data_IF_218093634691
#
_entry.id   IF_218093634691
#
_cell.length_a   1.000
_cell.length_b   1.000
_cell.length_c   1.000
_cell.angle_alpha   90.00
_cell.angle_beta   90.00
_cell.angle_gamma   90.00
#
_symmetry.space_group_name_H-M   'P 1'
#
loop_
_entity.id
_entity.type
_entity.pdbx_description
1 polymer ?
#
# COMPACT_ATOMS: atom_id res chain seq x y z
N UNK A 1 -32.84 6.40 -17.14
CA UNK A 1 -31.61 5.76 -17.54
C UNK A 1 -30.27 4.85 -16.38
N UNK A 2 -30.41 4.63 -15.37
CA UNK A 2 -29.66 3.21 -14.87
C UNK A 2 -28.76 3.20 -14.37
N UNK A 3 -28.55 3.01 -12.84
CA UNK A 3 -28.53 2.82 -11.96
C UNK A 3 -27.39 1.83 -11.32
N UNK A 4 -26.90 1.65 -10.13
CA UNK A 4 -26.24 0.95 -9.36
C UNK A 4 -25.05 1.26 -8.31
N UNK A 5 -24.70 1.55 -7.64
CA UNK A 5 -25.74 0.85 -5.76
C UNK A 5 -24.84 1.86 -5.09
N UNK A 6 -26.02 2.24 -3.81
CA UNK A 6 -25.14 2.25 -2.79
C UNK A 6 -26.06 1.78 -1.19
N UNK A 7 -25.26 1.19 -1.16
CA UNK A 7 -25.81 0.33 0.32
C UNK A 7 -25.81 0.91 1.40
N UNK A 8 -26.74 1.83 2.00
CA UNK A 8 -26.47 2.64 3.48
C UNK A 8 -26.75 1.73 4.43
N UNK A 9 -26.23 1.82 5.46
CA UNK A 9 -26.98 1.00 6.77
C UNK A 9 -26.97 1.92 8.37
N UNK A 10 -27.78 2.56 8.33
CA UNK A 10 -28.00 3.21 9.88
C UNK A 10 -29.01 2.40 10.30
N UNK A 11 -29.65 1.94 10.86
CA UNK A 11 -30.15 2.80 12.87
C UNK A 11 -30.06 1.77 13.84
N UNK A 12 -29.28 2.01 14.80
CA UNK A 12 -29.60 1.21 15.86
C UNK A 12 -30.81 1.83 16.33
N UNK A 13 -31.89 1.37 17.33
CA UNK A 13 -32.93 1.24 18.23
C UNK A 13 -33.33 0.59 19.39
N UNK A 14 -32.93 0.75 20.52
CA UNK A 14 -33.37 0.39 21.61
C UNK A 14 -34.77 0.61 21.72
N UNK A 15 -35.76 -0.36 22.28
CA UNK A 15 -37.06 -0.47 22.86
C UNK A 15 -37.21 -1.23 23.66
N UNK A 16 -38.37 -0.93 24.99
CA UNK A 16 -38.36 -1.78 26.24
C UNK A 16 -39.50 -2.18 25.85
N UNK A 17 -40.13 -3.49 26.48
CA UNK A 17 -41.35 -4.48 26.26
C UNK A 17 -42.24 -4.17 26.89
N UNK A 18 -43.93 -4.12 26.58
CA UNK A 18 -44.71 -4.52 27.36
C UNK A 18 -45.81 -5.45 26.58
N UNK A 19 -46.33 -5.97 27.42
CA UNK A 19 -47.25 -7.67 26.93
C UNK A 19 -48.51 -7.06 26.25
N UNK A 20 -49.19 -8.15 25.54
CA UNK A 20 -50.60 -8.47 25.26
C UNK A 20 -50.73 -9.88 24.06
N UNK A 21 -50.97 -11.09 24.26
CA UNK A 21 -52.08 -11.31 23.47
C UNK A 21 -51.76 -12.22 22.05
N UNK A 22 -52.14 -13.42 22.18
CA UNK A 22 -52.88 -14.45 21.75
C UNK A 22 -51.84 -14.92 19.91
N UNK A 23 -51.73 -16.64 20.29
CA UNK A 23 -51.39 -17.17 19.23
C UNK A 23 -50.30 -17.69 19.34
N UNK A 24 -50.18 -19.42 19.99
CA UNK A 24 -49.10 -20.01 19.74
C UNK A 24 -48.64 -20.55 18.64
N UNK A 25 -47.17 -20.48 17.80
CA UNK A 25 -46.89 -21.77 17.34
C UNK A 25 -45.96 -21.95 18.16
N UNK A 26 -45.13 -23.46 18.26
CA UNK A 26 -44.37 -23.84 18.98
C UNK A 26 -43.36 -23.49 19.21
N UNK A 27 -42.68 -22.95 20.53
CA UNK A 27 -41.43 -23.03 20.76
C UNK A 27 -40.22 -23.76 20.11
N UNK A 28 -39.36 -23.23 19.40
CA UNK A 28 -38.41 -24.42 18.82
C UNK A 28 -37.54 -23.47 19.94
N UNK A 29 -36.94 -24.59 20.85
CA UNK A 29 -35.87 -24.60 21.82
C UNK A 29 -34.77 -23.56 21.52
N UNK A 30 -34.33 -22.97 22.72
CA UNK A 30 -33.16 -22.49 22.31
C UNK A 30 -31.59 -23.22 21.81
N UNK A 31 -30.58 -22.67 20.64
CA UNK A 31 -30.04 -23.90 20.82
C UNK A 31 -29.13 -24.60 21.76
N UNK A 32 -29.27 -25.77 21.75
CA UNK A 32 -28.67 -26.03 23.14
C UNK A 32 -26.86 -26.22 23.25
N UNK A 33 -26.70 -24.94 24.37
CA UNK A 33 -25.11 -25.25 24.53
C UNK A 33 -24.40 -26.69 24.26
N UNK A 34 -23.43 -26.83 23.47
CA UNK A 34 -22.48 -27.79 23.43
C UNK A 34 -22.45 -29.13 24.15
N UNK A 35 -22.36 -29.81 24.42
CA UNK A 35 -22.53 -31.05 25.87
C UNK A 35 -21.64 -30.86 26.28
N UNK A 36 -21.43 -30.45 27.73
CA UNK A 36 -20.40 -30.43 28.36
C UNK A 36 -19.55 -31.80 28.63
N UNK A 37 -17.78 -31.33 27.88
CA UNK A 37 -17.39 -32.60 28.11
C UNK A 37 -17.39 -33.93 28.99
N UNK A 38 -17.22 -34.72 28.93
CA UNK A 38 -17.33 -36.22 30.49
C UNK A 38 -16.44 -35.73 30.90
N UNK A 39 -16.64 -35.51 32.20
CA UNK A 39 -15.28 -35.73 33.70
C UNK A 39 -14.53 -36.51 33.01
N UNK A 40 -12.95 -35.75 32.92
CA UNK A 40 -11.58 -37.08 32.85
C UNK A 40 -11.42 -37.18 30.97
N UNK A 41 -12.58 -36.94 29.91
CA UNK A 41 -12.28 -36.88 28.82
C UNK A 41 -10.85 -35.98 28.00
N UNK A 42 -10.76 -35.95 26.74
CA UNK A 42 -9.51 -35.29 26.64
C UNK A 42 -10.19 -34.11 26.59
N UNK A 43 -11.65 -33.93 26.20
CA UNK A 43 -11.83 -32.00 25.77
C UNK A 43 -12.04 -31.71 27.62
N UNK A 44 -12.40 -32.43 28.47
CA UNK A 44 -12.37 -31.66 29.69
C UNK A 44 -11.03 -31.61 30.23
N UNK A 45 -9.95 -32.48 29.81
CA UNK A 45 -8.47 -32.13 30.03
C UNK A 45 -7.93 -30.74 29.50
N UNK A 46 -8.15 -30.83 27.93
CA UNK A 46 -7.68 -29.49 27.08
C UNK A 46 -8.72 -28.22 27.65
N UNK A 47 -9.70 -28.44 27.80
CA UNK A 47 -10.52 -27.02 28.45
C UNK A 47 -10.29 -26.59 29.61
N UNK A 48 -9.83 -27.31 30.70
CA UNK A 48 -9.06 -27.22 31.91
C UNK A 48 -7.76 -26.71 31.57
N UNK A 49 -7.21 -27.31 31.02
CA UNK A 49 -5.18 -26.72 30.48
C UNK A 49 -5.76 -25.23 29.75
N UNK A 50 -6.54 -25.11 28.70
CA UNK A 50 -6.94 -23.62 28.28
C UNK A 50 -7.07 -22.21 29.25
N UNK A 51 -7.78 -23.22 30.55
CA UNK A 51 -8.47 -22.40 31.45
C UNK A 51 -7.12 -21.91 32.62
N UNK A 52 -6.60 -22.65 32.60
CA UNK A 52 -5.55 -22.95 33.97
C UNK A 52 -4.07 -22.68 33.24
N UNK A 53 -4.02 -22.59 32.02
CA UNK A 53 -2.30 -22.41 31.70
C UNK A 53 -1.98 -20.91 31.97
N UNK A 54 -0.96 -20.99 32.39
CA UNK A 54 -0.36 -19.98 33.34
C UNK A 54 0.30 -19.16 31.81
N UNK A 55 0.82 -19.66 30.86
CA UNK A 55 0.94 -18.98 29.57
C UNK A 55 0.20 -18.40 28.95
N UNK A 56 -1.21 -18.92 28.83
CA UNK A 56 -2.28 -18.11 28.34
C UNK A 56 -2.51 -17.04 28.99
N UNK A 57 -2.83 -16.95 30.21
CA UNK A 57 -3.22 -16.19 31.29
C UNK A 57 -2.20 -14.99 31.11
N UNK A 58 -1.21 -15.17 31.04
CA UNK A 58 -0.07 -14.42 30.65
C UNK A 58 0.17 -13.55 29.25
N UNK A 59 -0.33 -14.54 28.53
CA UNK A 59 -0.70 -13.98 27.43
C UNK A 59 -1.75 -13.13 27.09
N UNK A 60 -3.19 -13.32 27.51
CA UNK A 60 -4.70 -12.60 28.00
C UNK A 60 -4.32 -11.04 28.63
N UNK A 61 -3.07 -11.75 29.87
CA UNK A 61 -2.76 -10.65 30.68
C UNK A 61 -2.28 -8.93 29.71
N UNK A 62 -1.37 -9.74 28.96
CA UNK A 62 -0.49 -8.40 27.78
C UNK A 62 -1.48 -7.98 27.06
N UNK A 63 -2.77 -9.15 26.62
CA UNK A 63 -3.65 -8.55 25.34
C UNK A 63 -4.51 -7.37 26.35
N UNK A 64 -5.22 -7.65 27.76
CA UNK A 64 -5.84 -6.39 28.20
C UNK A 64 -5.05 -5.80 28.48
N UNK A 65 -3.77 -5.22 29.19
CA UNK A 65 -2.81 -4.23 28.96
C UNK A 65 -2.85 -3.42 27.48
N UNK A 66 -2.85 -3.69 26.63
CA UNK A 66 -2.48 -2.96 25.27
C UNK A 66 -3.83 -2.70 25.07
N UNK A 67 -4.94 -3.45 25.41
CA UNK A 67 -6.02 -2.89 25.05
C UNK A 67 -6.41 -1.63 26.36
N UNK A 68 -6.25 -1.57 27.61
CA UNK A 68 -6.76 -0.92 28.53
C UNK A 68 -5.68 0.24 27.53
N UNK A 69 -4.38 0.68 27.37
CA UNK A 69 -3.91 1.58 26.88
C UNK A 69 -4.49 2.32 25.30
N UNK A 70 -5.02 1.10 24.94
CA UNK A 70 -5.67 1.63 23.47
C UNK A 70 -6.87 2.38 24.14
N UNK A 71 -7.71 2.06 25.08
CA UNK A 71 -8.65 2.98 25.69
C UNK A 71 -8.36 4.39 26.15
N UNK A 72 -7.15 4.39 26.85
CA UNK A 72 -6.69 5.35 27.64
C UNK A 72 -6.62 6.55 26.53
N UNK A 73 -6.05 6.28 25.20
CA UNK A 73 -5.54 6.71 23.89
C UNK A 73 -6.78 7.53 23.35
N UNK A 74 -7.74 6.35 23.32
CA UNK A 74 -9.23 6.91 22.66
C UNK A 74 -9.89 7.79 23.59
N UNK A 75 -9.99 7.92 24.66
CA UNK A 75 -10.42 8.85 25.38
C UNK A 75 -9.89 10.17 25.87
N UNK A 76 -7.96 10.06 25.92
CA UNK A 76 -7.52 11.30 25.26
C UNK A 76 -7.77 11.81 23.87
N UNK A 77 -8.21 11.23 22.49
CA UNK A 77 -8.16 11.92 21.21
C UNK A 77 -9.61 12.02 21.57
N UNK A 78 -10.82 11.74 22.24
CA UNK A 78 -11.74 12.28 22.21
C UNK A 78 -12.21 13.02 22.86
N UNK A 79 -11.44 13.60 23.86
CA UNK A 79 -11.57 14.64 25.02
C UNK A 79 -11.22 15.72 24.40
N UNK A 80 -9.99 15.69 23.54
CA UNK A 80 -9.24 16.61 23.01
C UNK A 80 -9.79 16.87 21.44
N UNK A 81 -10.72 15.99 20.96
CA UNK A 81 -11.62 16.39 19.82
C UNK A 81 -12.89 16.93 19.88
N UNK A 82 -13.68 16.59 21.42
CA UNK A 82 -14.62 17.56 22.00
C UNK A 82 -14.22 19.20 22.03
N UNK A 83 -13.22 19.02 22.96
CA UNK A 83 -12.33 20.13 23.28
C UNK A 83 -12.18 21.56 22.22
N UNK A 84 -11.87 20.68 21.02
CA UNK A 84 -11.12 21.56 20.14
C UNK A 84 -12.59 22.01 19.17
N UNK A 85 -13.45 21.15 19.03
CA UNK A 85 -14.64 21.45 18.39
C UNK A 85 -15.56 22.50 19.54
N UNK A 86 -15.67 22.69 20.40
CA UNK A 86 -16.04 23.56 21.41
C UNK A 86 -15.46 24.96 21.39
N UNK A 87 -14.19 25.33 21.18
CA UNK A 87 -13.35 26.23 21.38
C UNK A 87 -13.10 26.60 19.64
N UNK A 88 -13.46 25.77 18.54
CA UNK A 88 -13.56 26.44 17.60
C UNK A 88 -14.91 26.87 17.28
N UNK A 89 -15.78 26.41 17.69
CA UNK A 89 -17.23 26.86 17.45
C UNK A 89 -17.51 28.58 18.52
N UNK A 90 -16.48 28.28 19.56
CA UNK A 90 -16.60 29.98 20.44
C UNK A 90 -15.95 30.70 19.72
N UNK A 91 -14.96 30.67 18.71
CA UNK A 91 -13.91 31.35 18.31
C UNK A 91 -14.79 31.63 17.25
N UNK A 92 -15.59 30.88 15.65
CA UNK A 92 -16.06 31.73 14.91
C UNK A 92 -17.40 32.58 15.40
N UNK A 93 -18.33 32.40 16.77
CA UNK A 93 -18.96 32.89 17.15
C UNK A 93 -18.60 34.46 17.68
N UNK A 94 -17.25 34.33 18.01
CA UNK A 94 -15.99 35.75 18.36
C UNK A 94 -15.99 36.71 17.09
N UNK A 95 -15.46 36.21 16.15
CA UNK A 95 -15.33 36.33 15.25
C UNK A 95 -16.71 37.15 14.14
N UNK A 96 -17.80 36.17 14.61
CA UNK A 96 -19.28 36.88 13.91
C UNK A 96 -19.74 38.35 14.66
N UNK A 97 -19.13 38.68 15.81
CA UNK A 97 -19.34 39.45 16.82
C UNK A 97 -18.03 40.54 16.71
N UNK A 98 -16.95 40.24 16.12
CA UNK A 98 -16.27 41.30 15.75
C UNK A 98 -16.25 41.20 14.45
N UNK A 99 -16.51 41.07 13.28
CA UNK A 99 -17.34 41.56 11.98
C UNK A 99 -18.44 42.68 12.34
N UNK A 100 -19.17 42.32 13.10
CA UNK A 100 -20.22 42.88 12.78
C UNK A 100 -20.28 44.83 13.75
N UNK A 101 -19.60 44.32 14.74
CA UNK A 101 -18.32 45.24 15.49
C UNK A 101 -17.52 46.23 14.34
N UNK A 102 -16.98 45.93 13.22
CA UNK A 102 -16.12 46.25 12.54
C UNK A 102 -17.44 46.69 11.74
N UNK A 103 -18.26 46.52 11.27
CA UNK A 103 -18.87 46.33 10.17
C UNK A 103 -19.91 48.23 10.63
N UNK A 104 -20.28 47.87 12.11
CA UNK A 104 -20.39 49.38 12.62
C UNK A 104 -19.42 50.58 12.98
N UNK A 105 -18.23 49.82 13.08
CA UNK A 105 -17.47 50.93 13.40
C UNK A 105 -17.01 51.79 11.81
N UNK A 106 -16.76 50.85 10.71
CA UNK A 106 -16.72 51.29 9.43
C UNK A 106 -17.82 52.30 8.75
N UNK A 107 -19.48 52.12 9.36
CA UNK A 107 -20.24 52.85 9.08
C UNK A 107 -20.02 54.27 9.58
N UNK A 108 -19.80 54.25 10.87
CA UNK A 108 -19.38 55.39 12.17
C UNK A 108 -18.27 56.26 11.58
N UNK A 109 -17.26 55.96 10.69
CA UNK A 109 -16.14 56.18 10.29
C UNK A 109 -16.64 57.02 8.98
N UNK A 110 -17.44 56.67 7.89
CA UNK A 110 -18.33 56.78 7.09
C UNK A 110 -18.95 58.17 7.63
N UNK A 111 -19.92 58.33 8.31
CA UNK A 111 -20.64 59.73 8.68
C UNK A 111 -19.98 60.52 9.74
N UNK A 112 -18.43 59.93 9.32
CA UNK A 112 -17.55 61.39 10.37
C UNK A 112 -17.83 60.93 11.79
N UNK A 113 -18.37 60.15 12.51
CA UNK A 113 -18.06 60.05 13.72
C UNK A 113 -17.08 58.60 14.76
N UNK A 114 -16.46 58.27 13.64
CA UNK A 114 -15.32 57.43 13.93
C UNK A 114 -13.89 57.60 13.83
N UNK A 115 -13.15 57.58 14.44
CA UNK A 115 -11.49 57.58 13.92
C UNK A 115 -11.00 56.33 13.57
N UNK A 116 -9.54 56.74 12.41
CA UNK A 116 -8.98 55.89 12.01
C UNK A 116 -8.40 54.71 12.92
N UNK A 117 -7.71 55.52 14.14
CA UNK A 117 -7.57 54.15 14.85
C UNK A 117 -8.79 53.21 15.76
N UNK A 118 -10.08 53.97 15.59
CA UNK A 118 -10.51 52.42 15.84
C UNK A 118 -11.47 51.56 15.03
N UNK A 119 -11.36 52.14 13.46
CA UNK A 119 -11.67 51.15 12.48
C UNK A 119 -10.36 49.95 12.37
N UNK A 120 -8.85 50.42 12.88
CA UNK A 120 -7.48 49.82 12.99
C UNK A 120 -7.59 48.72 14.42
N UNK A 121 -8.53 49.04 15.33
CA UNK A 121 -8.63 48.69 16.63
C UNK A 121 -9.51 47.14 15.98
N UNK A 122 -10.91 47.74 15.97
CA UNK A 122 -11.76 46.81 15.11
C UNK A 122 -11.23 45.85 14.08
N UNK A 123 -10.65 46.05 13.71
CA UNK A 123 -10.06 44.98 12.26
C UNK A 123 -8.93 43.95 12.91
N UNK A 124 -7.72 44.65 13.61
CA UNK A 124 -7.14 44.12 14.72
C UNK A 124 -7.72 42.56 15.43
N UNK A 125 -9.12 42.91 16.13
CA UNK A 125 -9.35 41.82 16.90
C UNK A 125 -10.43 41.28 16.33
N UNK A 126 -10.88 41.35 14.87
CA UNK A 126 -11.02 40.25 13.48
C UNK A 126 -9.95 39.59 13.43
N UNK A 127 -8.76 39.93 13.03
CA UNK A 127 -7.65 39.07 11.92
C UNK A 127 -7.23 38.02 13.56
N UNK A 128 -7.77 38.61 14.87
CA UNK A 128 -7.02 37.99 15.88
C UNK A 128 -8.04 36.80 16.21
N UNK A 129 -9.26 36.69 15.86
CA UNK A 129 -10.13 35.42 16.01
C UNK A 129 -10.31 34.75 14.95
N UNK A 130 -10.10 35.12 13.39
CA UNK A 130 -9.45 34.65 12.12
C UNK A 130 -8.13 34.13 12.90
N UNK A 131 -7.20 34.38 13.04
CA UNK A 131 -6.05 33.63 13.05
C UNK A 131 -6.46 32.05 14.21
N UNK A 132 -6.91 32.71 15.24
CA UNK A 132 -7.29 31.53 16.42
C UNK A 132 -8.14 30.50 15.66
N UNK A 133 -8.91 30.64 14.78
CA UNK A 133 -10.08 29.67 14.44
C UNK A 133 -8.99 28.76 13.01
N UNK A 134 -8.01 29.03 12.72
CA UNK A 134 -6.92 29.01 11.45
C UNK A 134 -6.25 27.53 12.61
N UNK A 135 -5.77 28.61 13.83
CA UNK A 135 -5.27 27.87 14.31
C UNK A 135 -5.72 26.34 14.79
N UNK A 136 -7.11 26.44 15.28
CA UNK A 136 -7.76 25.42 16.08
C UNK A 136 -8.59 24.70 14.80
N UNK A 137 -8.66 25.07 13.72
CA UNK A 137 -8.64 24.28 12.25
C UNK A 137 -7.72 23.15 12.01
N UNK A 138 -6.28 23.61 12.39
CA UNK A 138 -5.36 23.10 11.58
C UNK A 138 -4.82 21.45 12.73
N UNK A 139 -5.20 22.57 14.20
CA UNK A 139 -5.14 21.24 15.19
C UNK A 139 -6.15 20.01 14.85
N UNK A 140 -7.72 20.51 14.91
CA UNK A 140 -8.46 19.76 14.42
C UNK A 140 -8.24 18.89 12.97
N UNK A 141 -7.34 19.17 12.21
CA UNK A 141 -7.14 18.28 10.82
C UNK A 141 -6.02 17.54 11.14
N UNK A 142 -5.05 17.96 12.35
CA UNK A 142 -3.93 17.10 12.74
C UNK A 142 -4.25 15.66 13.67
N UNK A 143 -5.11 16.40 14.13
CA UNK A 143 -5.76 15.11 15.28
C UNK A 143 -6.70 14.00 14.47
N UNK A 144 -7.53 14.72 13.24
CA UNK A 144 -8.37 13.75 12.22
C UNK A 144 -7.42 12.81 11.57
N UNK A 145 -6.12 13.20 11.09
CA UNK A 145 -5.05 12.30 10.65
C UNK A 145 -4.74 12.76 9.17
N UNK A 146 -5.70 13.96 9.04
CA UNK A 146 -5.39 14.40 7.40
C UNK A 146 -4.30 15.12 6.83
N UNK A 147 -3.47 15.19 7.97
CA UNK A 147 -1.67 15.29 7.36
C UNK A 147 -0.93 13.93 7.45
N UNK A 148 -1.90 12.70 8.07
CA UNK A 148 -1.03 11.63 7.60
C UNK A 148 -1.51 10.93 6.54
N UNK A 149 -0.42 11.30 5.61
CA UNK A 149 -0.26 9.80 4.09
C UNK A 149 -1.02 10.48 3.00
N UNK A 150 -1.07 11.35 2.74
CA UNK A 150 -1.31 11.92 1.00
C UNK A 150 -0.13 11.65 0.51
N UNK A 151 0.85 10.57 0.63
CA UNK A 151 1.78 10.15 0.16
C UNK A 151 2.58 8.72 0.05
N UNK A 152 1.73 7.90 1.09
CA UNK A 152 2.01 6.64 1.36
C UNK A 152 1.40 5.45 0.06
N UNK A 153 2.02 5.01 -0.69
CA UNK A 153 0.51 3.59 -1.60
C UNK A 153 0.36 2.83 0.04
N UNK A 154 -0.97 2.30 -0.64
CA UNK A 154 -1.64 1.76 0.94
C UNK A 154 -0.58 1.18 1.83
N UNK A 155 -0.49 1.16 2.93
CA UNK A 155 0.45 0.92 3.62
C UNK A 155 -0.61 -0.56 4.44
N UNK A 156 -0.10 -1.72 3.53
CA UNK A 156 -0.45 -3.38 4.11
C UNK A 156 -0.11 -3.57 5.04
N UNK A 157 0.80 -3.48 5.82
CA UNK A 157 0.96 -4.03 7.06
C UNK A 157 1.76 -3.12 7.76
N UNK A 158 1.51 -2.84 9.54
CA UNK A 158 2.75 -2.48 10.63
C UNK A 158 2.88 -3.39 11.56
N UNK A 159 4.04 -3.83 11.87
CA UNK A 159 4.17 -4.55 13.12
C UNK A 159 5.07 -3.71 13.81
N UNK A 160 4.69 -3.96 15.75
CA UNK A 160 5.66 -3.60 16.54
C UNK A 160 6.19 -4.53 16.84
N UNK A 161 7.72 -4.18 17.23
CA UNK A 161 9.15 -4.87 18.21
C UNK A 161 8.30 -5.58 19.37
N UNK A 162 8.11 -7.18 20.14
CA UNK A 162 7.94 -7.34 21.26
C UNK A 162 8.40 -6.37 22.36
N UNK A 163 9.34 -5.86 22.15
CA UNK A 163 9.32 -4.93 23.33
C UNK A 163 8.76 -3.81 23.05
N UNK A 164 7.93 -3.14 22.07
CA UNK A 164 7.25 -1.93 21.93
C UNK A 164 7.80 -0.62 21.28
N UNK A 165 9.16 -0.47 21.17
CA UNK A 165 10.32 -0.12 21.30
C UNK A 165 10.24 0.62 19.66
N UNK A 166 10.06 -0.40 18.49
CA UNK A 166 10.21 -0.36 17.43
C UNK A 166 8.95 -0.36 16.26
N UNK A 167 8.66 0.34 15.57
CA UNK A 167 7.57 0.05 14.53
C UNK A 167 8.02 -0.05 13.10
N UNK A 168 7.86 -1.37 12.64
CA UNK A 168 8.00 -1.36 11.12
C UNK A 168 6.85 -1.14 10.62
N UNK A 169 6.93 -0.40 9.33
CA UNK A 169 5.64 -0.11 8.11
C UNK A 169 6.16 -0.39 6.91
N UNK A 170 5.26 -1.74 6.03
CA UNK A 170 5.64 -1.95 4.82
C UNK A 170 5.41 -0.60 3.80
N UNK A 171 6.32 -0.87 2.64
CA UNK A 171 6.77 -0.34 1.54
C UNK A 171 7.72 0.38 1.81
N UNK A 172 8.70 0.18 2.45
CA UNK A 172 10.29 0.84 2.89
C UNK A 172 10.64 0.24 4.26
N UNK A 173 10.99 -0.54 4.84
CA UNK A 173 11.49 -0.56 6.06
C UNK A 173 11.90 0.10 6.70
N UNK A 174 11.02 1.15 7.58
CA UNK A 174 11.54 2.20 8.55
C UNK A 174 11.81 2.02 9.38
N UNK A 175 12.31 2.03 10.74
CA UNK A 175 12.66 1.67 11.91
C UNK A 175 12.74 3.05 12.56
N UNK A 176 11.32 2.76 13.16
CA UNK A 176 10.37 4.46 14.45
C UNK A 176 11.05 4.41 15.42
N UNK A 177 11.49 4.76 16.29
CA UNK A 177 11.41 5.02 17.76
C UNK A 177 9.76 5.42 18.49
N UNK A 178 9.17 4.50 18.92
CA UNK A 178 7.58 4.49 19.20
C UNK A 178 7.16 5.54 20.19
N UNK A 179 8.48 5.84 21.22
CA UNK A 179 8.06 7.29 22.37
C UNK A 179 8.72 8.43 21.84
N UNK A 180 9.21 8.21 20.81
CA UNK A 180 9.55 9.83 20.20
C UNK A 180 9.49 10.10 19.17
N UNK A 181 9.14 8.87 18.11
CA UNK A 181 8.64 9.77 16.90
C UNK A 181 9.78 9.47 15.60
N UNK A 182 11.05 9.44 16.33
CA UNK A 182 12.37 9.53 15.52
C UNK A 182 12.60 8.34 14.89
N UNK A 183 12.89 8.74 13.54
CA UNK A 183 13.02 7.58 12.43
C UNK A 183 14.96 7.24 13.25
N UNK A 184 14.83 5.93 13.85
CA UNK A 184 15.60 5.56 14.38
C UNK A 184 16.77 4.92 13.06
N UNK A 185 16.53 4.23 11.83
CA UNK A 185 17.21 4.28 10.61
C UNK A 185 16.31 3.33 9.31
N UNK A 186 16.80 3.92 8.01
CA UNK A 186 16.14 2.74 6.75
C UNK A 186 17.10 1.78 7.01
N UNK A 187 16.20 0.63 7.83
CA UNK A 187 16.98 -0.64 7.34
C UNK A 187 16.61 -0.96 6.01
N UNK A 188 18.40 -1.63 5.45
CA UNK A 188 18.57 -1.41 3.40
C UNK A 188 17.46 -1.70 3.40
N UNK A 189 17.49 -0.68 1.64
CA UNK A 189 16.90 -1.20 0.23
C UNK A 189 16.90 -2.37 0.25
N UNK A 190 15.92 -3.45 0.75
CA UNK A 190 15.76 -4.22 -0.28
C UNK A 190 14.84 -3.69 -1.44
N UNK A 191 16.14 -3.25 -2.91
CA UNK A 191 15.23 -2.70 -3.75
C UNK A 191 14.45 -3.60 -4.52
N UNK A 192 13.06 -3.20 -4.31
CA UNK A 192 11.87 -3.31 -5.09
C UNK A 192 12.18 -1.91 -6.09
N UNK A 193 11.96 -2.37 -7.60
CA UNK A 193 12.47 -1.67 -8.82
C UNK A 193 10.69 -0.77 -8.09
N UNK A 194 10.96 -0.09 -8.59
CA UNK A 194 9.52 1.08 -8.94
C UNK A 194 8.46 0.54 -9.62
N UNK A 195 7.57 -0.19 -9.43
CA UNK A 195 6.01 -0.95 -10.47
C UNK A 195 6.23 -0.05 -11.75
N UNK A 196 6.21 -0.43 -12.63
CA UNK A 196 5.76 0.10 -13.88
C UNK A 196 4.08 0.06 -14.27
N UNK A 197 3.69 1.12 -14.78
CA UNK A 197 2.13 1.11 -15.00
C UNK A 197 1.69 -0.54 -15.74
N UNK A 198 0.75 -0.79 -14.90
CA UNK A 198 -0.08 -2.09 -15.97
C UNK A 198 -0.11 -1.99 -17.34
N UNK A 199 0.29 -2.24 -18.23
CA UNK A 199 0.17 -2.83 -19.26
C UNK A 199 -0.21 -4.37 -19.57
N UNK A 200 -0.98 -4.76 -20.44
CA UNK A 200 -2.13 -6.12 -20.06
C UNK A 200 -0.74 -7.19 -21.61
N UNK A 201 -0.55 -8.07 -20.90
CA UNK A 201 0.06 -9.44 -21.30
C UNK A 201 1.08 -9.66 -20.53
N UNK A 202 1.27 -10.87 -20.27
CA UNK A 202 2.29 -12.06 -19.72
C UNK A 202 3.13 -11.21 -19.93
N UNK A 203 5.04 -11.43 -19.34
CA UNK A 203 6.00 -11.03 -19.57
C UNK A 203 7.02 -12.37 -20.50
N UNK A 204 6.14 -13.46 -21.15
CA UNK A 204 5.89 -14.19 -22.05
C UNK A 204 5.42 -13.77 -23.61
N UNK A 205 4.56 -13.04 -23.51
CA UNK A 205 3.45 -12.76 -24.15
C UNK A 205 4.22 -11.17 -25.05
N UNK A 206 4.75 -10.32 -24.01
CA UNK A 206 5.57 -9.28 -24.60
C UNK A 206 6.98 -9.57 -24.78
N UNK A 207 7.96 -10.89 -24.39
CA UNK A 207 9.27 -11.26 -24.97
C UNK A 207 8.49 -11.63 -26.56
N UNK A 208 7.67 -12.38 -26.39
CA UNK A 208 7.22 -13.42 -27.53
C UNK A 208 6.95 -12.42 -28.92
N UNK A 209 6.09 -11.60 -28.51
CA UNK A 209 6.14 -9.91 -29.84
C UNK A 209 7.41 -9.60 -29.92
N UNK A 210 8.44 -9.54 -29.39
CA UNK A 210 9.42 -8.53 -29.67
C UNK A 210 10.88 -9.79 -30.56
N UNK A 211 10.35 -11.03 -30.19
CA UNK A 211 11.63 -11.78 -31.01
C UNK A 211 11.39 -12.01 -32.26
N UNK A 212 10.28 -11.32 -32.68
CA UNK A 212 10.03 -11.42 -34.32
C UNK A 212 10.27 -10.36 -35.21
N UNK A 213 10.88 -8.86 -34.24
CA UNK A 213 10.86 -7.64 -34.55
C UNK A 213 12.49 -7.64 -35.15
N UNK A 214 12.54 -7.18 -36.07
CA UNK A 214 13.97 -6.89 -36.88
C UNK A 214 14.77 -5.62 -36.53
N UNK A 215 16.07 -6.30 -35.79
CA UNK A 215 17.08 -4.78 -35.43
C UNK A 215 18.03 -4.92 -36.40
N UNK A 216 19.05 -4.00 -36.52
CA UNK A 216 19.94 -3.89 -36.99
C UNK A 216 20.93 -3.77 -35.61
N UNK A 217 22.05 -4.73 -35.74
CA UNK A 217 23.01 -4.55 -34.63
C UNK A 217 24.37 -5.25 -34.91
N UNK A 218 25.48 -4.77 -34.06
CA UNK A 218 26.82 -5.00 -34.76
C UNK A 218 26.89 -5.84 -33.29
N UNK A 219 27.72 -6.65 -33.59
CA UNK A 219 27.94 -7.81 -32.11
C UNK A 219 29.71 -7.23 -32.36
N UNK A 220 30.17 -6.92 -31.25
CA UNK A 220 31.84 -6.67 -30.82
C UNK A 220 32.46 -6.86 -29.58
N UNK A 221 32.61 -8.15 -29.37
CA UNK A 221 33.67 -8.30 -28.37
C UNK A 221 32.87 -8.10 -26.70
N UNK A 222 32.00 -7.19 -26.50
CA UNK A 222 31.44 -7.20 -25.44
C UNK A 222 30.62 -8.44 -24.26
N UNK A 223 30.47 -8.19 -23.45
CA UNK A 223 29.85 -9.27 -22.57
C UNK A 223 28.76 -9.85 -23.00
N UNK A 224 28.29 -10.84 -23.18
CA UNK A 224 27.08 -11.52 -23.12
C UNK A 224 25.46 -10.69 -22.46
N UNK A 225 25.79 -10.34 -21.17
CA UNK A 225 24.83 -9.36 -20.56
C UNK A 225 24.35 -8.39 -21.20
N UNK A 226 25.34 -7.44 -21.29
CA UNK A 226 25.61 -6.57 -22.39
C UNK A 226 25.09 -6.26 -23.58
N UNK A 227 25.54 -7.61 -24.37
CA UNK A 227 24.63 -7.36 -25.73
C UNK A 227 23.29 -7.40 -25.86
N UNK A 228 22.86 -8.38 -24.53
CA UNK A 228 21.61 -8.83 -24.23
C UNK A 228 20.61 -7.35 -24.06
N UNK A 229 21.27 -6.77 -23.06
CA UNK A 229 20.91 -5.07 -22.36
C UNK A 229 20.55 -4.12 -23.83
N UNK A 230 21.89 -4.16 -24.68
CA UNK A 230 21.49 -3.19 -26.07
C UNK A 230 20.75 -3.93 -26.82
N UNK A 231 20.54 -4.78 -26.96
CA UNK A 231 19.34 -5.32 -28.00
C UNK A 231 17.96 -5.55 -27.47
N UNK A 232 18.28 -5.49 -26.54
CA UNK A 232 16.47 -5.01 -25.58
C UNK A 232 16.31 -3.84 -25.61
N UNK A 233 16.95 -3.06 -25.53
CA UNK A 233 16.98 -1.30 -25.52
C UNK A 233 16.51 -0.69 -26.70
N UNK A 234 17.63 -1.51 -27.78
CA UNK A 234 16.86 -0.96 -29.48
C UNK A 234 15.78 -1.92 -30.08
N UNK A 235 15.12 -2.90 -29.30
CA UNK A 235 14.03 -3.80 -29.69
C UNK A 235 12.56 -3.58 -28.61
N UNK A 236 12.34 -2.90 -27.67
CA UNK A 236 11.91 -2.46 -26.95
C UNK A 236 11.70 -0.99 -26.15
N UNK A 237 10.42 -0.71 -26.19
CA UNK A 237 10.01 0.74 -25.36
C UNK A 237 8.55 0.61 -24.86
N UNK A 238 8.29 0.63 -23.62
CA UNK A 238 9.41 0.63 -22.55
C UNK A 238 10.66 -0.61 -22.60
N UNK A 239 11.93 -0.44 -22.33
CA UNK A 239 12.87 -1.66 -22.40
C UNK A 239 12.52 -2.61 -21.50
N UNK A 240 12.95 -3.97 -21.82
CA UNK A 240 11.98 -4.92 -21.39
C UNK A 240 13.72 -5.43 -20.04
N UNK A 241 13.44 -5.29 -18.84
CA UNK A 241 15.21 -5.49 -18.14
C UNK A 241 15.35 -6.85 -18.26
N UNK A 242 16.78 -6.88 -18.31
CA UNK A 242 17.79 -7.73 -18.43
C UNK A 242 18.82 -8.10 -17.16
N UNK A 243 18.56 -9.09 -16.86
CA UNK A 243 19.69 -9.83 -15.22
C UNK A 243 20.31 -10.06 -15.78
N UNK A 244 21.49 -10.47 -14.77
CA UNK A 244 22.74 -11.55 -15.26
C UNK A 244 23.31 -11.98 -13.95
N UNK A 245 23.22 -13.78 -14.40
CA UNK A 245 24.04 -14.05 -12.82
C UNK A 245 24.74 -15.00 -12.82
N UNK A 246 25.71 -14.50 -14.03
CA UNK A 246 26.71 -15.08 -14.61
C UNK A 246 28.18 -14.86 -13.67
N UNK A 247 28.96 -16.01 -13.11
CA UNK A 247 29.93 -15.95 -12.44
C UNK A 247 30.83 -15.13 -13.47
N UNK A 248 31.39 -15.42 -14.57
CA UNK A 248 32.58 -14.89 -15.57
C UNK A 248 31.93 -14.05 -16.47
N UNK A 249 32.78 -13.26 -16.71
CA UNK A 249 32.76 -12.58 -18.23
C UNK A 249 32.83 -13.24 -19.17
N UNK A 250 31.68 -13.11 -19.70
CA UNK A 250 31.37 -14.26 -21.32
C UNK A 250 31.51 -13.53 -22.61
N UNK A 251 32.72 -13.06 -23.13
CA UNK A 251 32.66 -12.18 -24.33
C UNK A 251 31.74 -13.00 -25.61
N UNK A 252 31.00 -11.87 -26.10
CA UNK A 252 30.17 -12.72 -27.65
C UNK A 252 31.33 -12.47 -28.72
N UNK A 253 31.43 -13.66 -29.10
CA UNK A 253 32.20 -13.94 -30.42
C UNK A 253 31.57 -12.51 -31.45
N UNK A 254 32.83 -12.19 -32.12
CA UNK A 254 32.93 -10.60 -32.86
C UNK A 254 32.76 -10.53 -34.16
N UNK A 255 31.85 -11.26 -34.79
CA UNK A 255 31.89 -11.28 -36.11
C UNK A 255 30.31 -11.47 -37.02
N UNK A 256 29.15 -11.17 -35.95
CA UNK A 256 27.78 -10.94 -36.72
C UNK A 256 27.80 -9.24 -36.74
N UNK A 257 27.49 -8.96 -37.90
CA UNK A 257 26.53 -7.66 -38.14
C UNK A 257 25.62 -7.53 -39.03
N UNK A 258 24.46 -6.90 -38.70
CA UNK A 258 23.29 -7.24 -40.15
C UNK A 258 21.92 -6.63 -39.46
N UNK A 259 20.64 -7.26 -40.08
CA UNK A 259 19.34 -7.04 -39.54
C UNK A 259 18.58 -8.49 -39.57
N UNK A 260 18.93 -8.78 -38.37
CA UNK A 260 18.00 -9.71 -38.22
C UNK A 260 17.09 -9.86 -37.51
N UNK A 261 16.06 -10.61 -36.81
CA UNK A 261 15.09 -10.64 -35.83
C UNK A 261 15.92 -10.68 -34.30
N UNK A 262 14.73 -10.25 -33.16
CA UNK A 262 15.27 -10.23 -32.19
C UNK A 262 15.78 -11.59 -31.47
N UNK A 263 14.47 -12.55 -31.78
CA UNK A 263 15.26 -14.36 -31.45
C UNK A 263 16.54 -14.70 -32.34
N UNK A 264 16.83 -13.79 -33.50
CA UNK A 264 18.23 -14.70 -33.87
C UNK A 264 19.07 -14.05 -33.25
N UNK A 265 19.06 -12.89 -33.17
CA UNK A 265 20.10 -12.30 -32.50
C UNK A 265 20.31 -13.13 -30.69
N UNK A 266 19.24 -12.93 -30.02
CA UNK A 266 19.36 -14.03 -28.85
C UNK A 266 20.01 -15.16 -29.13
N UNK A 267 19.58 -16.01 -30.25
CA UNK A 267 20.30 -17.14 -30.44
C UNK A 267 21.86 -17.27 -31.08
N UNK A 268 22.11 -16.28 -31.74
CA UNK A 268 23.48 -15.97 -31.88
C UNK A 268 24.36 -15.74 -30.99
N UNK A 269 23.47 -15.05 -29.82
CA UNK A 269 24.55 -14.67 -28.56
C UNK A 269 24.05 -15.78 -27.25
N UNK A 270 23.71 -16.90 -27.24
CA UNK A 270 23.45 -18.22 -26.97
C UNK A 270 24.66 -18.84 -27.57
N UNK A 271 24.46 -18.94 -28.70
CA UNK A 271 25.48 -20.16 -29.46
C UNK A 271 26.88 -19.80 -29.33
N UNK A 272 27.51 -18.35 -28.63
CA UNK A 272 28.77 -18.12 -28.69
C UNK A 272 29.16 -18.46 -26.88
N UNK A 273 28.09 -18.66 -26.54
CA UNK A 273 28.55 -19.13 -25.15
C UNK A 273 27.92 -21.09 -24.60
N UNK A 274 28.31 -21.75 -24.71
CA UNK A 274 27.22 -22.84 -24.99
C UNK A 274 26.81 -23.45 -23.10
N UNK A 275 27.67 -22.68 -22.29
CA UNK A 275 27.40 -22.70 -21.08
C UNK A 275 26.32 -21.94 -20.37
N UNK A 276 25.95 -20.93 -21.06
CA UNK A 276 24.39 -19.98 -20.82
C UNK A 276 23.56 -19.99 -21.61
N UNK A 277 22.52 -19.38 -21.01
CA UNK A 277 21.03 -19.45 -21.36
C UNK A 277 20.44 -18.20 -21.14
N UNK A 278 19.44 -17.80 -21.98
CA UNK A 278 18.58 -16.69 -21.41
C UNK A 278 17.40 -17.25 -21.17
N UNK A 279 16.18 -16.93 -20.22
CA UNK A 279 15.33 -17.21 -19.51
C UNK A 279 14.14 -15.98 -19.73
N UNK A 280 12.93 -16.78 -19.59
CA UNK A 280 11.73 -14.93 -19.55
C UNK A 280 11.60 -15.71 -18.04
N UNK A 281 11.28 -14.45 -17.00
CA UNK A 281 10.30 -14.48 -16.15
C UNK A 281 9.31 -12.90 -16.44
N UNK A 282 8.46 -13.54 -15.12
CA UNK A 282 7.44 -12.41 -14.86
C UNK A 282 8.44 -10.82 -14.78
N UNK A 283 9.34 -10.88 -14.49
CA UNK A 283 10.80 -9.56 -13.90
C UNK A 283 11.36 -9.19 -15.50
N UNK A 284 11.17 -9.68 -16.74
CA UNK A 284 12.30 -9.75 -17.73
C UNK A 284 13.00 -10.52 -18.34
N UNK A 285 14.27 -10.46 -18.70
CA UNK A 285 14.98 -11.75 -19.11
C UNK A 285 16.24 -11.85 -18.40
N UNK A 286 16.19 -13.10 -18.10
CA UNK A 286 17.47 -13.17 -16.83
C UNK A 286 18.40 -14.36 -17.89
N UNK A 287 19.67 -13.69 -17.90
CA UNK A 287 21.24 -14.25 -18.38
C UNK A 287 21.59 -15.08 -17.64
N UNK A 288 21.56 -16.71 -17.37
CA UNK A 288 21.82 -17.71 -16.13
C UNK A 288 23.08 -18.26 -16.73
N UNK A 289 23.74 -19.36 -16.23
CA UNK A 289 24.43 -20.48 -16.49
C UNK A 289 23.31 -21.71 -16.67
N UNK A 290 23.29 -22.70 -17.60
CA UNK A 290 22.57 -23.61 -17.56
C UNK A 290 22.32 -24.46 -16.77
N UNK A 291 23.21 -24.51 -15.53
CA UNK A 291 23.01 -25.44 -14.34
C UNK A 291 22.46 -24.32 -12.97
N UNK A 292 22.28 -23.22 -13.38
CA UNK A 292 21.43 -22.28 -12.16
C UNK A 292 20.37 -21.73 -12.47
N UNK A 293 19.40 -22.75 -13.84
CA UNK A 293 18.19 -22.11 -14.63
C UNK A 293 17.19 -22.44 -13.28
N UNK A 294 16.23 -20.93 -12.98
CA UNK A 294 15.28 -20.90 -11.42
C UNK A 294 14.19 -22.31 -12.25
N UNK A 295 13.61 -22.78 -10.94
CA UNK A 295 12.53 -23.58 -11.66
C UNK A 295 11.15 -22.89 -12.32
N UNK A 296 10.51 -23.65 -13.10
CA UNK A 296 9.44 -22.86 -14.06
C UNK A 296 9.82 -21.65 -14.90
N UNK A 297 11.18 -21.96 -15.02
CA UNK A 297 11.49 -20.60 -16.40
C UNK A 297 11.87 -20.99 -17.62
N UNK A 298 11.39 -20.18 -18.66
CA UNK A 298 10.84 -20.58 -20.13
C UNK A 298 12.27 -20.31 -20.42
N UNK A 299 13.05 -21.08 -21.67
CA UNK A 299 13.94 -20.33 -22.22
C UNK A 299 13.48 -19.31 -23.94
N UNK A 300 14.47 -18.73 -23.62
CA UNK A 300 13.92 -17.68 -25.06
C UNK A 300 13.72 -18.53 -26.22
N UNK A 301 14.70 -19.17 -26.04
CA UNK A 301 14.89 -19.60 -27.74
C UNK A 301 13.33 -21.51 -27.87
N UNK A 302 13.38 -21.17 -26.52
CA UNK A 302 12.04 -22.16 -26.47
C UNK A 302 10.79 -21.44 -26.65
N UNK A 303 10.59 -20.30 -26.19
CA UNK A 303 9.39 -19.79 -26.28
C UNK A 303 9.22 -19.50 -28.21
N UNK A 304 10.18 -18.84 -28.60
CA UNK A 304 10.30 -18.27 -29.80
C UNK A 304 9.79 -20.10 -30.84
N UNK A 305 10.58 -21.10 -30.62
CA UNK A 305 10.24 -22.58 -31.19
C UNK A 305 8.84 -22.70 -31.29
N UNK A 306 8.60 -22.80 -29.49
CA UNK A 306 7.19 -22.95 -29.77
C UNK A 306 5.96 -21.90 -30.36
N UNK A 307 5.77 -20.64 -30.69
CA UNK A 307 5.41 -19.30 -31.63
C UNK A 307 5.73 -20.04 -32.84
N UNK A 308 7.11 -20.28 -33.34
CA UNK A 308 7.38 -20.39 -34.80
C UNK A 308 6.04 -22.01 -35.23
N UNK A 309 6.29 -23.01 -34.00
CA UNK A 309 5.38 -23.96 -34.37
C UNK A 309 3.79 -24.13 -34.35
N UNK A 310 3.21 -22.97 -33.52
CA UNK A 310 1.64 -22.83 -32.97
C UNK A 310 1.28 -21.77 -35.02
N UNK A 311 2.60 -20.98 -35.01
CA UNK A 311 1.83 -20.33 -36.79
C UNK A 311 1.72 -21.29 -37.47
N UNK A 312 2.54 -22.76 -37.78
CA UNK A 312 2.84 -23.13 -38.75
C UNK A 312 1.45 -24.20 -38.32
N UNK A 313 1.03 -24.84 -36.77
CA UNK A 313 -0.72 -25.33 -37.16
C UNK A 313 -1.74 -25.04 -37.36
N UNK A 314 -1.29 -23.72 -37.37
CA UNK A 314 -2.52 -22.94 -37.64
C UNK A 314 -3.15 -22.36 -39.08
N UNK A 315 -1.96 -23.32 -40.27
CA UNK A 315 -1.82 -22.73 -41.64
C UNK A 315 -2.25 -24.49 -42.28
N UNK A 316 -2.58 -25.57 -41.38
CA UNK A 316 -3.31 -26.08 -41.67
C UNK A 316 -4.66 -26.76 -40.75
N UNK A 317 -5.73 -25.92 -41.70
CA UNK A 317 -7.07 -26.17 -41.55
C UNK A 317 -7.80 -25.58 -41.94
#
# INVERSE_FOLDING_TARGET
MTVRHLISFTALFLTAGLVLGQGSPKKDAPPKEPPKPAPGSLEDTLDKALRNSADIKAAEAKVRDAEAELNRVRHQVLTRATALHTDLNLARRMLEVAESALAETDQLVKTGAANREQILAARAVVEKHRGEIEKLEVELKALRGEFALKHLPLVGAAAFSPDGRLLAVDGQVRVWDAASGKLLGEALALTQPKAAPAVPGSMAERVGKLLDKEVELQLGGQNIADAVRDLMALASNPAIPVRDTLPEKHPVDSSLSGKLPVGAWLQAIEDSAPNVTIVVREYGLLVTPKDRVPAGAIGVSELWQMKKAEVKGGEKK
#
